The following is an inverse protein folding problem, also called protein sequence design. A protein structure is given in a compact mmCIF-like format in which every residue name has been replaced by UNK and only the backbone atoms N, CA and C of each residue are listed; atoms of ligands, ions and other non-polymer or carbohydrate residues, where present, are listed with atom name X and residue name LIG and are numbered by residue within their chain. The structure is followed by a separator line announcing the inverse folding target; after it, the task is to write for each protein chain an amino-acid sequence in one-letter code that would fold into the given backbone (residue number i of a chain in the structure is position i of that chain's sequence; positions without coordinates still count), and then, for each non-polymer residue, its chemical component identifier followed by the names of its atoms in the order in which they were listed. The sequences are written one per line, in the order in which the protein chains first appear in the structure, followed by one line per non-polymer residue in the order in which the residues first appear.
data_IF_786217040837
#
_entry.id   IF_786217040837
#
_cell.length_a   1.000
_cell.length_b   1.000
_cell.length_c   1.000
_cell.angle_alpha   90.00
_cell.angle_beta   90.00
_cell.angle_gamma   90.00
#
_symmetry.space_group_name_H-M   'P 1'
#
loop_
_entity.id
_entity.type
_entity.pdbx_description
1 polymer ?
#
# COMPACT_ATOMS: atom_id res chain seq x y z
N UNK A 1 -15.84 8.40 6.01
CA UNK A 1 -14.64 8.24 6.13
C UNK A 1 -14.01 8.60 4.47
N UNK A 2 -13.02 9.61 4.66
CA UNK A 2 -12.86 10.19 3.40
C UNK A 2 -10.98 9.37 2.80
N UNK A 3 -11.22 8.68 1.72
CA UNK A 3 -10.10 8.36 1.40
C UNK A 3 -9.34 9.04 -0.13
N UNK A 4 -7.94 8.70 -0.22
CA UNK A 4 -6.67 9.18 -0.63
C UNK A 4 -6.25 8.30 -1.50
N UNK A 5 -6.42 8.34 -3.25
CA UNK A 5 -6.31 7.76 -4.43
C UNK A 5 -4.71 7.40 -4.35
N UNK A 6 -4.32 6.04 -4.21
CA UNK A 6 -2.65 5.56 -4.53
C UNK A 6 -2.31 5.90 -5.53
N UNK A 7 -1.23 6.36 -6.01
CA UNK A 7 -0.65 6.67 -7.54
C UNK A 7 -1.14 7.66 -8.55
N UNK A 8 -2.65 8.64 -7.85
CA UNK A 8 -2.94 9.74 -8.13
C UNK A 8 -2.55 10.72 -7.22
N UNK A 9 -2.78 10.61 -6.13
CA UNK A 9 -3.12 11.62 -4.84
C UNK A 9 -1.95 11.34 -4.06
N UNK A 10 -1.10 9.97 -3.82
CA UNK A 10 -0.36 9.60 -2.82
C UNK A 10 0.86 9.01 -4.00
N UNK A 11 2.44 8.98 -4.05
CA UNK A 11 2.85 7.97 -4.52
C UNK A 11 3.35 6.76 -3.68
N UNK A 12 3.01 5.72 -4.36
CA UNK A 12 3.77 4.49 -3.68
C UNK A 12 5.76 4.37 -3.49
N UNK A 13 6.06 5.24 -2.23
CA UNK A 13 7.20 5.39 -2.39
C UNK A 13 7.83 5.03 -1.10
N UNK A 14 9.25 4.47 -1.58
CA UNK A 14 10.37 3.96 -0.22
C UNK A 14 11.35 4.80 -0.27
N UNK A 15 11.94 5.41 0.97
CA UNK A 15 13.23 5.89 0.88
C UNK A 15 14.29 4.84 1.77
N UNK A 16 15.34 4.84 1.07
CA UNK A 16 16.31 3.95 1.12
C UNK A 16 17.73 4.92 1.33
N UNK A 17 18.79 4.27 1.89
CA UNK A 17 19.95 4.79 2.37
C UNK A 17 20.72 3.48 1.71
N UNK A 18 22.20 4.24 1.41
CA UNK A 18 23.10 3.43 0.81
C UNK A 18 24.82 4.12 1.79
N UNK A 19 25.51 3.34 1.59
CA UNK A 19 26.64 4.07 2.43
C UNK A 19 26.84 4.28 3.76
N UNK A 20 26.06 3.79 4.86
CA UNK A 20 25.60 3.95 6.28
C UNK A 20 25.43 4.99 6.13
N UNK A 21 24.31 6.09 5.45
CA UNK A 21 23.73 6.93 5.89
C UNK A 21 24.09 7.98 4.42
N UNK A 22 25.38 7.56 4.01
CA UNK A 22 25.42 9.10 2.90
C UNK A 22 24.92 9.32 2.04
N UNK A 23 24.53 8.05 1.53
CA UNK A 23 23.55 8.58 0.47
C UNK A 23 21.89 8.56 0.52
N UNK A 24 20.92 8.79 0.51
CA UNK A 24 19.40 8.81 0.65
C UNK A 24 18.93 8.93 -1.19
N UNK A 25 17.92 8.01 -1.09
CA UNK A 25 17.05 7.64 -2.64
C UNK A 25 15.87 7.14 -2.44
N UNK A 26 15.03 7.88 -3.09
CA UNK A 26 13.42 7.48 -2.91
C UNK A 26 13.33 6.40 -4.26
N UNK A 27 12.80 5.30 -3.95
CA UNK A 27 12.27 3.82 -5.26
C UNK A 27 10.59 4.40 -4.70
N UNK A 28 10.12 5.04 -6.33
CA UNK A 28 8.96 5.03 -6.38
C UNK A 28 8.41 3.89 -7.44
N UNK A 29 7.23 3.01 -6.87
CA UNK A 29 7.13 2.23 -7.98
C UNK A 29 5.90 2.84 -8.79
N UNK A 30 6.15 2.35 -10.05
CA UNK A 30 5.45 2.66 -11.11
C UNK A 30 4.21 1.88 -12.04
N UNK A 31 3.79 1.50 -11.81
CA UNK A 31 2.85 0.00 -12.49
C UNK A 31 2.72 0.29 -13.75
N UNK A 32 2.64 -0.90 -14.24
CA UNK A 32 2.68 -1.14 -16.34
C UNK A 32 1.17 -1.20 -16.21
N UNK A 33 -0.02 -1.48 -15.72
CA UNK A 33 -0.81 -1.64 -16.05
C UNK A 33 -2.04 -0.94 -14.34
N UNK A 34 -2.42 0.02 -14.66
CA UNK A 34 -3.43 0.37 -13.24
C UNK A 34 -4.49 1.81 -14.07
N UNK A 35 -5.43 1.16 -13.30
CA UNK A 35 -5.82 0.61 -12.47
C UNK A 35 -6.21 -0.71 -12.81
N UNK A 36 -6.20 -2.07 -11.87
CA UNK A 36 -6.02 -3.32 -12.37
C UNK A 36 -7.22 -3.86 -11.17
N UNK A 37 -8.04 -4.44 -11.52
CA UNK A 37 -9.03 -5.36 -10.88
C UNK A 37 -8.41 -6.32 -10.63
N UNK A 38 -8.02 -7.17 -8.92
CA UNK A 38 -7.22 -7.88 -8.53
C UNK A 38 -8.67 -8.86 -8.17
N UNK A 39 -7.88 -10.11 -8.36
CA UNK A 39 -9.07 -11.40 -7.64
C UNK A 39 -9.13 -11.57 -6.09
N UNK A 40 -10.68 -11.59 -5.67
CA UNK A 40 -10.41 -11.44 -4.27
C UNK A 40 -9.78 -12.85 -3.60
N UNK A 41 -9.69 -13.92 -4.56
CA UNK A 41 -8.97 -15.17 -3.72
C UNK A 41 -7.54 -14.90 -4.04
N UNK A 42 -7.17 -14.57 -4.72
CA UNK A 42 -5.79 -14.00 -4.99
C UNK A 42 -5.06 -13.27 -3.84
N UNK A 43 -5.83 -12.04 -3.24
CA UNK A 43 -5.62 -10.63 -2.34
C UNK A 43 -5.86 -11.63 -1.22
N UNK A 44 -6.46 -12.65 -0.85
CA UNK A 44 -6.90 -13.25 0.27
C UNK A 44 -5.41 -13.99 0.56
N UNK A 45 -5.38 -15.57 0.16
CA UNK A 45 -4.02 -15.38 -0.18
C UNK A 45 -2.99 -14.85 -0.13
N UNK A 46 -2.72 -14.29 -0.73
CA UNK A 46 -1.48 -12.80 -0.55
C UNK A 46 -1.21 -12.36 0.74
N UNK A 47 -2.85 -12.25 1.89
CA UNK A 47 -2.65 -12.11 2.91
C UNK A 47 -2.11 -13.22 3.83
N UNK A 48 -2.65 -14.28 3.54
CA UNK A 48 -2.04 -15.39 4.53
C UNK A 48 -0.80 -15.81 4.11
N UNK A 49 -0.24 -15.39 2.76
CA UNK A 49 1.25 -15.55 3.33
C UNK A 49 2.11 -14.52 3.53
N UNK A 50 1.51 -12.89 4.09
CA UNK A 50 2.28 -12.35 4.91
C UNK A 50 1.94 -12.43 6.06
N UNK A 51 0.78 -13.43 6.67
CA UNK A 51 0.87 -13.55 7.88
C UNK A 51 1.78 -14.75 8.16
N UNK A 52 1.75 -15.66 7.30
CA UNK A 52 2.99 -16.87 7.54
C UNK A 52 4.29 -16.31 7.69
N UNK A 53 4.72 -15.42 6.47
CA UNK A 53 6.11 -15.23 6.65
C UNK A 53 6.49 -14.22 8.06
N UNK A 54 5.35 -13.42 8.62
CA UNK A 54 5.47 -12.53 9.76
C UNK A 54 3.95 -12.41 10.79
N UNK A 55 4.38 -13.85 11.27
CA UNK A 55 3.22 -14.22 12.22
C UNK A 55 3.12 -13.00 13.27
N UNK A 56 4.16 -12.27 13.70
CA UNK A 56 3.68 -11.93 15.00
C UNK A 56 3.28 -9.70 14.32
N UNK A 57 3.68 -9.70 13.20
CA UNK A 57 3.27 -8.43 12.66
C UNK A 57 1.36 -8.47 12.50
N UNK A 58 0.58 -9.35 12.94
CA UNK A 58 -0.77 -9.11 12.96
C UNK A 58 -1.54 -8.11 11.84
N UNK A 59 -1.37 -9.33 10.36
CA UNK A 59 -1.66 -9.24 9.13
C UNK A 59 -3.30 -9.54 9.28
N UNK A 60 -4.17 -8.91 8.61
CA UNK A 60 -5.63 -9.54 7.92
C UNK A 60 -5.92 -8.56 7.47
N UNK A 61 -7.09 -9.07 7.19
CA UNK A 61 -7.71 -8.59 5.76
C UNK A 61 -9.45 -8.26 6.37
N UNK A 62 -9.82 -7.80 5.41
CA UNK A 62 -12.04 -7.58 5.92
C UNK A 62 -12.32 -6.74 4.52
N UNK A 63 -13.08 -7.31 4.38
CA UNK A 63 -14.33 -6.59 3.07
C UNK A 63 -15.11 -5.14 3.44
N UNK A 64 -14.71 -3.86 3.36
CA UNK A 64 -15.68 -2.80 3.75
C UNK A 64 -16.19 -2.30 2.94
N UNK A 65 -17.66 -1.58 2.71
CA UNK A 65 -18.16 -0.90 2.12
C UNK A 65 -18.27 0.54 2.62
N UNK A 66 -17.88 1.57 1.51
CA UNK A 66 -17.44 2.92 1.92
C UNK A 66 -18.04 3.84 0.93
N UNK A 67 -19.56 4.45 0.68
CA UNK A 67 -19.71 5.54 -0.23
C UNK A 67 -20.29 4.49 -1.00
N UNK A 68 -21.02 3.61 -1.02
CA UNK A 68 -21.71 2.50 -1.78
C UNK A 68 -20.35 1.38 -2.52
N UNK A 69 -19.47 1.98 -2.30
CA UNK A 69 -18.55 0.63 -3.16
C UNK A 69 -17.61 -0.15 -2.38
N UNK A 70 -17.43 -1.29 -3.00
CA UNK A 70 -16.95 -2.42 -1.94
C UNK A 70 -15.35 -2.37 -1.97
N UNK A 71 -14.57 -2.42 -0.75
CA UNK A 71 -13.19 -3.11 -0.98
C UNK A 71 -12.87 -4.20 0.11
N UNK A 72 -11.46 -4.29 -0.81
CA UNK A 72 -10.99 -5.29 0.08
C UNK A 72 -9.70 -4.87 0.93
N UNK A 73 -9.69 -4.95 2.23
CA UNK A 73 -8.74 -3.93 3.39
C UNK A 73 -7.87 -4.52 3.40
N UNK A 74 -6.35 -4.88 3.18
CA UNK A 74 -5.66 -4.95 4.45
C UNK A 74 -5.07 -4.28 5.04
N UNK A 75 -4.26 -4.78 6.69
CA UNK A 75 -4.58 -3.92 7.28
C UNK A 75 -3.69 -4.76 8.72
N UNK A 76 -2.98 -4.28 9.06
CA UNK A 76 -2.43 -5.19 10.45
C UNK A 76 -2.59 -4.47 11.48
N UNK A 77 -2.87 -5.49 12.74
CA UNK A 77 -3.16 -5.07 14.26
C UNK A 77 -1.91 -4.73 15.17
N UNK A 78 -2.72 -3.54 15.89
CA UNK A 78 -3.81 -2.79 15.90
C UNK A 78 -3.86 -1.67 15.06
N UNK A 79 -4.94 -1.61 14.45
CA UNK A 79 -4.96 -0.61 13.18
C UNK A 79 -5.04 0.62 13.70
N UNK A 80 -4.03 1.58 12.64
CA UNK A 80 -4.19 3.14 13.26
C UNK A 80 -3.53 3.62 12.31
N UNK A 81 -2.76 4.74 12.32
CA UNK A 81 -2.05 5.32 11.65
C UNK A 81 -0.78 5.36 11.63
N UNK A 82 -0.56 4.60 12.66
CA UNK A 82 0.81 3.31 12.76
C UNK A 82 0.94 2.54 12.18
N UNK A 83 -0.32 1.66 12.15
CA UNK A 83 -0.36 0.44 10.67
C UNK A 83 -1.74 1.24 10.09
N UNK A 84 -1.26 1.93 9.02
CA UNK A 84 -2.08 2.46 7.84
C UNK A 84 -2.64 0.97 7.16
N UNK A 85 -3.89 1.07 6.88
CA UNK A 85 -4.66 0.03 6.12
C UNK A 85 -4.75 0.66 4.71
N UNK A 86 -4.69 -0.46 3.72
CA UNK A 86 -5.12 -0.12 2.59
C UNK A 86 -5.86 -0.86 1.87
N UNK A 87 -6.80 0.10 1.14
CA UNK A 87 -8.00 -0.15 0.65
C UNK A 87 -8.03 -0.49 -0.99
N UNK A 88 -8.12 -1.58 -1.35
CA UNK A 88 -8.34 -2.21 -2.89
C UNK A 88 -9.48 -2.09 -3.29
N UNK A 89 -10.63 -1.03 -4.38
CA UNK A 89 -11.64 -0.98 -4.51
C UNK A 89 -11.96 -2.67 -5.62
N UNK A 90 -12.90 -3.11 -5.07
CA UNK A 90 -12.92 -4.28 -6.10
C UNK A 90 -13.71 -4.97 -7.27
N UNK A 91 -14.33 -3.56 -7.50
CA UNK A 91 -14.94 -2.83 -9.04
C UNK A 91 -13.67 -2.90 -10.02
N UNK A 92 -12.94 -1.65 -9.62
CA UNK A 92 -12.46 -0.53 -10.55
C UNK A 92 -10.38 -1.04 -10.36
N UNK A 93 -10.11 -1.42 -9.50
CA UNK A 93 -8.90 -2.38 -8.87
C UNK A 93 -7.56 -0.81 -8.18
N UNK A 94 -8.30 -0.04 -8.02
CA UNK A 94 -8.09 1.62 -7.43
C UNK A 94 -7.40 1.29 -5.91
N UNK A 95 -6.49 1.65 -5.45
CA UNK A 95 -6.27 2.00 -4.38
C UNK A 95 -5.98 3.15 -3.39
N UNK A 96 -6.74 3.17 -2.19
CA UNK A 96 -6.81 3.59 -1.38
C UNK A 96 -6.28 3.86 0.13
N UNK A 97 -6.05 4.78 1.24
CA UNK A 97 -5.60 4.81 1.91
C UNK A 97 -6.18 6.15 2.89
N UNK A 98 -7.10 5.98 3.66
CA UNK A 98 -7.55 6.74 4.76
C UNK A 98 -6.74 8.25 5.35
N UNK A 99 -7.49 9.07 4.40
CA UNK A 99 -6.55 10.44 4.46
C UNK A 99 -6.63 11.10 5.54
N UNK A 100 -6.83 10.49 6.98
CA UNK A 100 -6.47 10.90 8.20
C UNK A 100 -4.99 9.93 8.39
N UNK A 101 -5.16 9.06 7.90
CA UNK A 101 -3.63 8.67 8.08
C UNK A 101 -2.42 9.01 7.27
N UNK A 102 -3.07 8.92 6.10
CA UNK A 102 -1.95 9.81 5.06
C UNK A 102 -1.20 11.52 5.44
N UNK A 103 -2.43 12.19 6.05
CA UNK A 103 -2.51 13.53 7.06
C UNK A 103 -1.20 13.07 8.04
N UNK A 104 -1.52 12.25 8.91
CA UNK A 104 -0.14 11.79 9.98
C UNK A 104 1.01 10.88 9.91
N UNK A 105 0.96 10.31 8.96
CA UNK A 105 2.16 9.69 8.37
C UNK A 105 2.10 9.57 7.02
N UNK A 106 2.16 10.47 5.77
CA UNK A 106 2.48 10.42 4.41
C UNK A 106 3.51 9.37 4.19
N UNK A 107 5.02 9.81 4.74
CA UNK A 107 5.79 8.85 3.96
C UNK A 107 5.62 6.92 4.74
N UNK A 108 4.64 6.94 5.60
CA UNK A 108 4.37 5.35 6.04
C UNK A 108 3.47 4.84 5.21
N UNK A 109 2.49 6.03 5.06
CA UNK A 109 1.36 5.29 4.53
C UNK A 109 2.04 5.31 2.51
N UNK A 110 2.60 5.93 2.08
CA UNK A 110 3.61 5.48 0.51
C UNK A 110 4.59 4.51 0.73
N UNK A 111 5.08 4.13 1.78
CA UNK A 111 6.11 2.72 1.93
C UNK A 111 5.42 1.53 2.08
N UNK A 112 3.47 1.88 2.98
CA UNK A 112 3.12 0.45 2.80
C UNK A 112 2.62 0.34 1.16
N UNK A 113 1.86 1.75 0.45
CA UNK A 113 1.85 1.31 -0.75
C UNK A 113 2.42 0.88 -1.69
N UNK A 114 4.22 0.82 -1.79
CA UNK A 114 5.17 0.29 -2.23
C UNK A 114 5.64 -1.08 -1.70
N UNK A 115 5.81 -1.04 -0.78
CA UNK A 115 5.72 -2.78 -0.06
C UNK A 115 4.83 -3.93 -1.04
N UNK A 116 3.01 -3.31 -0.68
CA UNK A 116 2.08 -4.03 -1.62
C UNK A 116 2.24 -3.78 -3.07
N UNK A 117 2.67 -2.39 -3.86
CA UNK A 117 2.37 -2.69 -5.27
C UNK A 117 3.72 -3.59 -5.70
N UNK A 118 4.65 -3.82 -5.38
CA UNK A 118 5.49 -4.97 -5.89
C UNK A 118 5.81 -6.13 -5.30
N UNK A 119 4.60 -6.75 -4.67
CA UNK A 119 3.68 -7.94 -4.29
C UNK A 119 3.01 -8.42 -5.27
N UNK A 120 2.08 -7.14 -5.58
CA UNK A 120 0.86 -7.23 -6.03
C UNK A 120 0.47 -7.00 -7.71
N UNK A 121 1.41 -5.80 -7.96
CA UNK A 121 1.29 -5.41 -9.11
C UNK A 121 2.40 -5.49 -10.25
N UNK A 122 2.35 -5.70 -11.68
CA UNK A 122 3.55 -5.79 -12.19
C UNK A 122 3.90 -3.90 -12.83
N UNK A 123 4.79 -3.70 -12.35
CA UNK A 123 5.40 -2.45 -12.76
C UNK A 123 7.30 -2.51 -12.79
N UNK A 124 7.75 -1.20 -12.55
CA UNK A 124 9.36 -1.30 -12.88
C UNK A 124 9.08 0.00 -11.33
N UNK A 125 10.21 -0.22 -10.76
CA UNK A 125 10.44 1.26 -9.49
C UNK A 125 11.94 2.16 -9.93
N UNK A 126 11.50 2.96 -10.07
CA UNK A 126 11.83 4.41 -10.57
C UNK A 126 13.14 4.96 -9.26
N UNK A 127 14.14 4.57 -9.48
CA UNK A 127 15.08 5.27 -8.42
C UNK A 127 15.52 7.19 -8.51
N UNK A 128 15.03 7.71 -7.46
CA UNK A 128 15.23 9.07 -7.79
C UNK A 128 16.85 9.57 -6.49
N UNK A 129 17.58 9.62 -6.95
CA UNK A 129 18.38 10.45 -6.05
C UNK A 129 18.25 11.54 -5.00
N UNK A 130 18.09 11.60 -4.14
CA UNK A 130 17.74 12.84 -3.27
C UNK A 130 19.24 14.16 -3.55
N UNK A 131 18.79 14.69 -4.00
CA UNK A 131 20.18 16.08 -3.61
C UNK A 131 20.12 16.46 -2.60
#
# INVERSE_FOLDING_TARGET
MKLIEVFNELEAKATSTAQNGKYAYERVFIPRRYPKPLDKVELIKYVESLQKKYPKKGFSWSFRRVKGRWYFVIRRKPAGYKNPSLYIDLHDGRWYIPASYVRRKPKLCSFIAFMRAQDLLEGRVKTVRKL
#
